data_IF_795335924265
#
_entry.id   IF_795335924265
#
_cell.length_a   1.000
_cell.length_b   1.000
_cell.length_c   1.000
_cell.angle_alpha   90.00
_cell.angle_beta   90.00
_cell.angle_gamma   90.00
#
_symmetry.space_group_name_H-M   'P 1'
#
loop_
_entity.id
_entity.type
_entity.pdbx_description
1 polymer ?
#
# COMPACT_ATOMS: atom_id res chain seq x y z
N UNK A 1 -2.12 2.36 25.62
CA UNK A 1 -1.15 2.83 23.97
C UNK A 1 -0.83 1.80 23.21
N UNK A 2 -1.08 2.67 22.03
CA UNK A 2 -0.82 2.17 20.45
C UNK A 2 0.17 1.38 20.43
N UNK A 3 -0.14 0.07 19.40
CA UNK A 3 1.11 -0.54 19.04
C UNK A 3 2.27 -0.12 18.30
N UNK A 4 2.20 0.83 17.96
CA UNK A 4 3.12 1.49 17.20
C UNK A 4 4.36 2.01 17.62
N UNK A 5 5.52 2.58 16.77
CA UNK A 5 6.29 3.62 17.20
C UNK A 5 5.96 5.14 17.21
N UNK A 6 6.24 5.87 17.95
CA UNK A 6 5.99 7.35 17.35
C UNK A 6 7.02 7.70 15.88
N UNK A 7 6.15 8.14 14.84
CA UNK A 7 6.58 8.69 13.79
C UNK A 7 6.64 9.66 13.97
N UNK A 8 6.93 11.26 13.33
CA UNK A 8 7.32 12.32 13.67
C UNK A 8 6.30 12.30 12.31
N UNK A 9 4.80 12.94 12.28
CA UNK A 9 3.48 13.59 11.47
C UNK A 9 2.95 12.17 11.15
N UNK A 10 3.04 11.56 11.76
CA UNK A 10 2.50 9.87 12.09
C UNK A 10 1.00 9.72 12.66
N UNK A 11 -0.18 9.59 12.47
CA UNK A 11 -1.32 9.57 13.24
C UNK A 11 -1.89 8.35 13.11
N UNK A 12 -2.99 7.72 13.81
CA UNK A 12 -3.68 6.72 14.01
C UNK A 12 -5.17 7.21 13.15
N UNK A 13 -5.76 7.14 12.36
CA UNK A 13 -7.05 7.38 12.12
C UNK A 13 -8.19 6.36 13.04
N UNK A 14 -8.75 7.24 14.09
CA UNK A 14 -9.44 6.54 14.52
C UNK A 14 -10.52 6.11 13.79
N UNK A 15 -11.21 4.65 14.35
CA UNK A 15 -12.59 4.12 13.84
C UNK A 15 -12.32 4.22 12.29
N UNK A 16 -11.50 3.90 11.46
CA UNK A 16 -11.37 4.20 10.43
C UNK A 16 -11.56 3.00 9.62
N UNK A 17 -12.40 1.96 8.97
CA UNK A 17 -12.43 0.74 8.39
C UNK A 17 -11.48 0.71 6.96
N UNK A 18 -10.83 -0.51 7.35
CA UNK A 18 -10.22 -0.84 6.15
C UNK A 18 -10.73 -2.23 5.06
N UNK A 19 -10.81 -1.84 4.08
CA UNK A 19 -11.93 -2.94 3.24
C UNK A 19 -11.30 -3.01 2.16
N UNK A 20 -10.41 -4.68 1.67
CA UNK A 20 -9.76 -4.74 0.90
C UNK A 20 -10.81 -5.89 -0.45
N UNK A 21 -10.94 -5.35 -1.42
CA UNK A 21 -11.84 -6.80 -2.23
C UNK A 21 -13.32 -7.37 -1.35
N UNK A 22 -13.56 -6.63 -1.14
CA UNK A 22 -15.13 -6.78 0.00
C UNK A 22 -14.63 -6.83 1.18
N UNK A 23 -14.30 -7.06 1.43
CA UNK A 23 -13.70 -7.59 3.37
C UNK A 23 -12.96 -6.71 4.37
N UNK A 24 -13.94 -6.78 5.29
CA UNK A 24 -13.02 -5.76 6.24
C UNK A 24 -12.18 -6.31 6.87
N UNK A 25 -10.75 -5.86 6.95
CA UNK A 25 -9.69 -6.14 7.55
C UNK A 25 -9.45 -5.72 9.03
N UNK A 26 -8.96 -6.81 9.60
CA UNK A 26 -8.81 -7.08 11.18
C UNK A 26 -7.80 -5.79 11.68
N UNK A 27 -8.40 -4.72 12.26
CA UNK A 27 -7.29 -3.67 12.91
C UNK A 27 -5.90 -4.39 13.56
N UNK A 28 -6.05 -5.39 13.80
CA UNK A 28 -4.96 -6.02 14.49
C UNK A 28 -3.80 -6.59 13.45
N UNK A 29 -4.34 -6.81 12.25
CA UNK A 29 -3.57 -6.79 11.18
C UNK A 29 -2.65 -5.24 10.64
N UNK A 30 -3.18 -3.72 11.12
CA UNK A 30 -2.31 -2.79 10.85
C UNK A 30 -3.47 -1.24 11.25
N UNK A 31 -3.34 -0.66 11.43
CA UNK A 31 -4.47 0.43 11.82
C UNK A 31 -4.41 1.57 10.36
N UNK A 32 -5.21 1.92 9.94
CA UNK A 32 -5.28 3.15 8.79
C UNK A 32 -4.52 4.44 9.74
N UNK A 33 -3.05 4.70 9.50
CA UNK A 33 -2.59 5.79 9.50
C UNK A 33 -2.63 6.82 8.74
N UNK A 34 -2.11 8.36 9.36
CA UNK A 34 -1.92 9.40 8.33
C UNK A 34 -0.74 9.95 8.47
N UNK A 35 -0.25 10.42 7.38
CA UNK A 35 1.27 11.24 7.66
C UNK A 35 1.04 12.34 6.72
N UNK A 36 0.79 13.55 7.34
CA UNK A 36 0.35 14.68 6.55
C UNK A 36 -1.13 14.54 5.65
N UNK A 37 -0.99 14.99 4.51
CA UNK A 37 -2.14 14.35 3.65
C UNK A 37 -2.39 12.88 3.33
N UNK A 38 -1.43 12.45 3.42
CA UNK A 38 -1.58 10.86 2.62
C UNK A 38 -2.18 10.22 3.81
N UNK A 39 -2.79 8.75 3.54
CA UNK A 39 -3.70 7.90 3.72
C UNK A 39 -2.66 6.78 3.88
N UNK A 40 -2.31 6.14 4.61
CA UNK A 40 -1.24 4.87 5.07
C UNK A 40 -2.12 4.16 5.28
N UNK A 41 -1.72 2.71 4.69
CA UNK A 41 -2.37 1.62 4.73
C UNK A 41 -1.43 0.27 4.85
N UNK A 42 -1.51 -0.84 5.71
CA UNK A 42 -0.15 -2.33 6.00
C UNK A 42 -0.39 -2.66 4.71
N UNK A 43 1.14 -2.44 3.85
CA UNK A 43 1.13 -3.16 2.54
C UNK A 43 0.98 -5.17 2.44
N UNK A 44 1.78 -5.57 3.07
CA UNK A 44 1.11 -6.64 2.94
C UNK A 44 0.28 -7.13 3.10
N UNK A 45 -0.32 -7.10 4.54
CA UNK A 45 -1.86 -7.49 4.69
C UNK A 45 -3.05 -7.36 3.35
N UNK A 46 -3.01 -6.08 2.88
CA UNK A 46 -3.59 -5.73 1.87
C UNK A 46 -3.43 -6.43 0.70
N UNK A 47 -2.10 -6.42 0.18
CA UNK A 47 -1.89 -6.78 -1.23
C UNK A 47 -1.86 -8.28 -0.93
N UNK A 48 -1.73 -8.81 0.05
CA UNK A 48 -1.92 -10.37 -0.01
C UNK A 48 -3.55 -10.49 -0.40
N UNK A 49 -4.96 -9.94 0.36
CA UNK A 49 -6.20 -9.85 0.38
C UNK A 49 -6.54 -9.44 -1.23
N UNK A 50 -5.70 -8.99 -1.63
CA UNK A 50 -6.02 -8.86 -3.10
C UNK A 50 -5.29 -9.88 -4.01
N UNK A 51 -4.78 -11.02 -3.50
CA UNK A 51 -4.24 -11.82 -4.37
C UNK A 51 -2.67 -11.95 -4.92
N UNK A 52 -1.76 -10.98 -4.07
CA UNK A 52 -0.78 -10.78 -5.11
C UNK A 52 0.27 -11.10 -4.18
N UNK A 53 1.48 -11.25 -4.50
CA UNK A 53 2.92 -11.86 -3.77
C UNK A 53 3.52 -10.61 -3.48
N UNK A 54 4.29 -10.32 -2.32
CA UNK A 54 5.10 -9.98 -1.72
C UNK A 54 6.17 -10.24 -1.48
N UNK A 55 7.72 -9.36 -2.00
CA UNK A 55 8.86 -10.35 -1.61
C UNK A 55 10.23 -9.25 -0.97
N UNK A 56 10.60 -9.42 -0.79
CA UNK A 56 12.04 -8.45 -0.22
C UNK A 56 13.09 -8.75 -0.69
N UNK A 57 13.59 -8.06 -1.43
CA UNK A 57 15.20 -7.93 -2.34
C UNK A 57 16.26 -7.25 -1.46
N UNK A 58 16.55 -8.24 -0.82
CA UNK A 58 17.99 -7.55 -0.09
C UNK A 58 19.30 -7.37 -0.80
N UNK A 59 19.09 -7.55 -1.69
CA UNK A 59 20.15 -6.90 -3.11
C UNK A 59 19.96 -5.44 -2.69
N UNK A 60 19.39 -4.78 -3.26
CA UNK A 60 18.73 -3.28 -3.48
C UNK A 60 18.00 -3.28 -2.30
N UNK A 61 17.38 -3.98 -1.11
CA UNK A 61 16.26 -3.55 0.19
C UNK A 61 15.39 -2.99 -0.64
N UNK A 62 14.92 -3.24 -1.60
CA UNK A 62 13.82 -2.93 -2.15
C UNK A 62 12.67 -4.00 -1.71
N UNK A 63 11.26 -3.23 -1.66
CA UNK A 63 10.02 -4.56 -1.57
C UNK A 63 9.75 -4.79 -3.01
N UNK A 64 9.03 -6.07 -3.81
CA UNK A 64 8.17 -5.85 -4.45
C UNK A 64 6.93 -6.52 -4.47
N UNK A 65 5.69 -6.02 -5.20
CA UNK A 65 4.76 -6.72 -5.05
C UNK A 65 3.92 -6.70 -6.28
N UNK A 66 3.96 -7.80 -6.64
CA UNK A 66 3.51 -8.93 -7.81
C UNK A 66 2.26 -9.21 -7.73
N UNK A 67 1.67 -8.83 -9.08
CA UNK A 67 0.69 -9.33 -10.18
C UNK A 67 1.03 -9.98 -11.17
N UNK A 68 0.02 -10.30 -11.86
CA UNK A 68 0.03 -10.76 -13.24
C UNK A 68 0.53 -10.27 -13.77
N UNK A 69 0.33 -9.24 -14.48
CA UNK A 69 0.80 -7.87 -15.65
C UNK A 69 1.83 -6.73 -15.26
N UNK A 70 2.18 -7.20 -13.98
CA UNK A 70 3.11 -6.20 -13.47
C UNK A 70 3.58 -6.35 -12.27
N UNK A 71 4.70 -5.79 -11.62
CA UNK A 71 5.22 -5.04 -10.31
C UNK A 71 5.28 -4.30 -10.06
N UNK A 72 5.83 -3.85 -8.44
CA UNK A 72 5.90 -2.83 -7.83
C UNK A 72 7.12 -2.91 -6.99
N UNK A 73 7.87 -1.38 -7.84
CA UNK A 73 9.04 -1.77 -6.36
C UNK A 73 9.28 -0.48 -5.73
N UNK A 74 9.30 -0.86 -4.35
CA UNK A 74 9.16 -0.25 -3.02
C UNK A 74 9.97 -0.10 -2.68
N UNK A 75 11.09 1.21 -2.30
CA UNK A 75 12.23 1.17 -1.82
C UNK A 75 11.94 1.87 -0.18
N UNK A 76 12.37 1.74 1.10
CA UNK A 76 12.14 1.91 2.05
C UNK A 76 12.72 3.91 2.38
N UNK A 77 11.54 4.48 2.54
CA UNK A 77 12.10 5.91 2.83
C UNK A 77 12.08 6.46 1.59
N UNK A 78 11.79 6.38 0.59
CA UNK A 78 11.47 6.94 -0.57
C UNK A 78 10.01 7.44 -1.30
N UNK A 79 9.72 8.19 -2.05
CA UNK A 79 8.72 9.03 -2.04
C UNK A 79 8.95 8.16 -3.77
N UNK A 80 9.12 7.13 -3.92
CA UNK A 80 9.49 6.29 -5.67
C UNK A 80 9.14 4.85 -5.78
N UNK A 81 7.99 5.34 -6.07
CA UNK A 81 7.71 3.78 -6.58
C UNK A 81 7.16 3.05 -8.25
N UNK A 82 8.03 2.55 -8.52
CA UNK A 82 7.88 2.32 -10.10
C UNK A 82 7.34 0.92 -10.40
N UNK A 83 6.89 1.23 -11.79
CA UNK A 83 6.01 -0.22 -11.58
C UNK A 83 6.52 -0.21 -13.08
N UNK A 84 6.71 -1.94 -12.87
CA UNK A 84 7.60 -2.52 -14.19
C UNK A 84 6.57 -3.24 -15.32
N UNK A 85 6.22 -3.06 -16.30
CA UNK A 85 4.71 -4.12 -16.77
C UNK A 85 5.96 -5.42 -17.19
N UNK A 86 4.68 -6.54 -16.82
CA UNK A 86 5.43 -8.03 -17.81
C UNK A 86 4.69 -8.18 -19.25
N UNK A 87 4.21 -7.64 -19.58
CA UNK A 87 3.55 -7.66 -21.01
C UNK A 87 4.29 -6.80 -22.26
N UNK A 88 5.00 -7.96 -22.89
CA UNK A 88 5.95 -6.99 -23.65
C UNK A 88 5.49 -6.25 -25.15
N UNK A 89 4.36 -6.35 -25.50
CA UNK A 89 3.26 -5.48 -26.12
C UNK A 89 2.94 -4.15 -25.59
N UNK A 90 3.14 -4.13 -24.29
CA UNK A 90 2.10 -3.01 -23.59
C UNK A 90 3.18 -2.31 -22.95
N UNK A 91 3.69 -1.14 -23.18
CA UNK A 91 4.73 -0.48 -22.01
C UNK A 91 3.72 0.22 -20.62
N UNK A 92 3.74 -0.87 -19.47
CA UNK A 92 2.91 -0.37 -18.30
C UNK A 92 4.04 0.47 -17.49
N UNK A 93 5.54 0.51 -17.74
CA UNK A 93 6.02 1.23 -16.98
C UNK A 93 5.86 3.00 -16.70
N UNK A 94 6.15 2.83 -15.33
CA UNK A 94 5.90 4.04 -14.78
C UNK A 94 5.98 4.56 -13.72
N UNK A 95 7.00 5.53 -12.86
CA UNK A 95 6.89 5.91 -11.20
C UNK A 95 5.44 6.66 -11.05
N UNK A 96 5.59 6.37 -9.94
CA UNK A 96 4.59 6.95 -9.09
C UNK A 96 5.45 8.04 -8.02
N UNK A 97 4.46 8.60 -8.14
CA UNK A 97 5.30 9.48 -6.06
C UNK A 97 3.64 10.34 -5.47
N UNK A 98 3.71 9.98 -3.85
CA UNK A 98 2.21 9.91 -3.24
C UNK A 98 2.39 10.78 -2.63
N UNK A 99 3.64 11.19 -1.79
CA UNK A 99 3.81 12.85 -0.83
C UNK A 99 4.91 12.09 0.12
N UNK A 100 4.76 10.38 0.16
CA UNK A 100 5.55 10.38 1.41
C UNK A 100 6.26 8.37 0.88
N UNK A 101 7.32 8.14 1.56
CA UNK A 101 7.82 6.97 1.02
C UNK A 101 6.88 5.88 2.27
N UNK A 102 7.33 4.78 1.67
CA UNK A 102 6.51 3.83 2.97
C UNK A 102 7.24 4.00 4.44
N UNK A 103 6.42 3.69 5.01
CA UNK A 103 7.21 3.91 6.92
C UNK A 103 7.14 2.47 6.90
N UNK A 104 7.29 1.94 8.08
CA UNK A 104 7.99 0.66 9.06
C UNK A 104 7.34 1.40 10.26
N UNK A 105 6.42 0.67 10.74
CA UNK A 105 5.72 0.73 12.20
C UNK A 105 6.10 -1.07 12.90
N UNK A 106 6.47 -0.90 13.89
CA UNK A 106 6.74 -2.21 14.87
C UNK A 106 6.91 -3.22 13.55
N UNK A 107 7.61 -3.56 12.32
CA UNK A 107 7.81 -4.61 12.26
C UNK A 107 6.50 -4.36 10.46
N UNK A 108 5.63 -3.46 10.74
CA UNK A 108 5.07 -3.25 9.64
C UNK A 108 5.22 -2.45 8.63
N UNK A 109 5.03 -2.81 7.36
CA UNK A 109 5.76 -1.26 6.42
C UNK A 109 3.75 -0.96 6.26
N UNK A 110 4.08 0.19 5.89
CA UNK A 110 2.77 1.64 5.56
C UNK A 110 2.98 1.93 3.96
N UNK A 111 2.11 2.06 3.25
CA UNK A 111 2.33 2.77 1.99
C UNK A 111 1.47 3.67 2.02
N UNK A 112 1.05 4.42 0.91
CA UNK A 112 -0.29 5.55 0.54
C UNK A 112 -1.10 4.84 0.12
N UNK A 113 -2.19 4.43 0.86
CA UNK A 113 -3.38 3.83 -0.32
C UNK A 113 -3.65 4.10 -1.75
N UNK A 114 -2.99 5.05 -2.06
CA UNK A 114 -3.15 5.18 -3.54
C UNK A 114 -1.93 4.40 -4.51
N UNK A 115 -1.35 3.90 -3.83
CA UNK A 115 -0.57 3.43 -4.32
C UNK A 115 -0.94 2.15 -5.08
N UNK A 116 -2.17 1.30 -4.79
CA UNK A 116 -3.24 0.72 -5.16
C UNK A 116 -3.89 1.24 -6.44
N UNK A 117 -3.47 1.90 -6.90
CA UNK A 117 -4.37 2.26 -8.54
C UNK A 117 -3.14 2.16 -9.11
N UNK A 118 -1.94 2.11 -8.61
CA UNK A 118 -1.01 2.14 -9.85
C UNK A 118 -0.75 0.32 -10.00
N UNK A 119 -1.40 -0.62 -9.25
CA UNK A 119 -2.01 -1.85 -9.67
C UNK A 119 -3.19 -2.15 -10.00
N UNK A 120 -3.97 -1.29 -10.59
CA UNK A 120 -5.58 -1.20 -11.34
C UNK A 120 -6.71 -1.43 -10.24
N UNK A 121 -6.13 -1.44 -9.21
CA UNK A 121 -7.52 -0.88 -8.18
C UNK A 121 -8.05 0.31 -8.05
N UNK A 122 -9.68 0.23 -7.61
CA UNK A 122 -10.05 1.48 -7.45
C UNK A 122 -9.91 1.70 -6.01
N UNK A 123 -9.55 2.93 -5.86
CA UNK A 123 -8.91 3.16 -4.23
C UNK A 123 -9.81 4.37 -3.71
N UNK A 124 -10.61 4.52 -2.22
CA UNK A 124 -11.80 4.98 -2.18
C UNK A 124 -11.36 5.60 -0.64
N UNK A 125 -10.79 6.98 -0.29
CA UNK A 125 -10.62 6.89 1.15
C UNK A 125 -11.38 8.39 1.53
N UNK A 126 -12.20 7.94 2.76
CA UNK A 126 -13.24 8.64 3.33
C UNK A 126 -12.17 8.85 4.56
N UNK A 127 -12.45 9.88 5.86
CA UNK A 127 -12.28 9.53 7.06
C UNK A 127 -12.65 8.62 7.81
N UNK A 128 -14.27 7.68 7.49
CA UNK A 128 -14.52 6.39 8.09
C UNK A 128 -13.78 5.31 7.53
N UNK A 129 -13.61 5.07 6.15
CA UNK A 129 -13.05 4.49 5.26
C UNK A 129 -11.81 4.35 4.39
N UNK A 130 -11.49 3.22 4.53
CA UNK A 130 -10.75 3.37 3.00
C UNK A 130 -11.25 1.61 2.49
N UNK A 131 -11.11 1.96 1.20
CA UNK A 131 -11.76 1.19 -0.01
C UNK A 131 -10.97 0.53 -1.00
N UNK A 132 -10.38 -0.75 -0.90
CA UNK A 132 -9.52 -0.62 -2.39
C UNK A 132 -10.50 -2.23 -2.61
N UNK A 133 -10.69 -1.88 -3.94
CA UNK A 133 -11.42 -2.79 -4.95
C UNK A 133 -11.01 -2.87 -6.05
N UNK A 134 -10.69 -4.18 -6.31
CA UNK A 134 -10.28 -4.93 -8.21
C UNK A 134 -10.85 -4.11 -8.80
N UNK A 135 -10.44 -3.63 -9.81
CA UNK A 135 -11.36 -2.89 -10.99
C UNK A 135 -12.07 -3.66 -11.72
N UNK A 136 -11.49 -4.95 -11.86
CA UNK A 136 -12.45 -6.12 -12.50
C UNK A 136 -13.72 -6.89 -11.74
N UNK A 137 -13.66 -6.07 -10.72
CA UNK A 137 -14.91 -6.72 -9.78
C UNK A 137 -15.38 -5.42 -9.60
N UNK A 138 -15.53 -4.44 -10.28
CA UNK A 138 -16.06 -3.10 -10.46
C UNK A 138 -17.13 -3.15 -10.63
#
# INVERSE_FOLDING_TARGET
MGPYVSVPGLTAIQQCKLMVAGKVMDPADGAVLQKGDVVMIPLRKVAEQLGYTVNWDPTDQSVRVEMNIAYIIIKPGEDWYERIGTIKKINLNRIFQYGTGPVNVNGTMYVPAQLFEALYNNVSVSPQEVMITPADQA
#
